data_IF_006001045810
#
_entry.id   IF_006001045810
#
_cell.length_a   1.000
_cell.length_b   1.000
_cell.length_c   1.000
_cell.angle_alpha   90.00
_cell.angle_beta   90.00
_cell.angle_gamma   90.00
#
_symmetry.space_group_name_H-M   'P 1'
#
loop_
_entity.id
_entity.type
_entity.pdbx_description
1 polymer ?
#
# COMPACT_ATOMS: atom_id res chain seq x y z
N UNK A 1 -42.88 52.59 -26.09
CA UNK A 1 -42.61 52.75 -25.18
C UNK A 1 -41.57 51.76 -25.36
N UNK A 2 -40.24 51.85 -25.41
CA UNK A 2 -39.36 50.65 -25.20
C UNK A 2 -38.73 49.97 -24.08
N UNK A 3 -39.31 48.86 -23.43
CA UNK A 3 -38.74 48.88 -22.08
C UNK A 3 -36.98 48.30 -21.98
N UNK A 4 -36.28 48.96 -21.60
CA UNK A 4 -34.83 49.06 -21.43
C UNK A 4 -34.18 48.01 -20.97
N UNK A 5 -33.28 46.99 -21.79
CA UNK A 5 -33.05 45.74 -21.16
C UNK A 5 -32.16 45.29 -19.72
N UNK A 6 -32.49 44.48 -19.17
CA UNK A 6 -31.73 45.02 -17.74
C UNK A 6 -30.33 44.83 -18.30
N UNK A 7 -29.20 45.45 -17.58
CA UNK A 7 -27.90 45.85 -17.59
C UNK A 7 -27.31 44.46 -16.98
N UNK A 8 -27.14 43.19 -17.46
CA UNK A 8 -26.48 42.02 -16.60
C UNK A 8 -25.33 42.14 -16.86
N UNK A 9 -24.66 42.92 -15.97
CA UNK A 9 -23.17 42.58 -15.54
C UNK A 9 -23.01 41.82 -14.42
N UNK A 10 -23.28 40.45 -15.27
CA UNK A 10 -23.23 39.51 -14.00
C UNK A 10 -21.53 39.44 -13.50
N UNK A 11 -21.08 39.69 -12.33
CA UNK A 11 -19.83 39.53 -11.33
C UNK A 11 -19.44 38.86 -12.17
N UNK A 12 -18.16 38.68 -13.24
CA UNK A 12 -17.47 36.84 -13.32
C UNK A 12 -16.80 36.60 -11.84
N UNK A 13 -17.88 35.44 -11.75
CA UNK A 13 -17.00 34.66 -10.18
C UNK A 13 -15.73 34.25 -10.67
N UNK A 14 -14.59 34.14 -10.24
CA UNK A 14 -13.30 33.96 -10.60
C UNK A 14 -13.49 32.28 -10.81
N UNK A 15 -13.53 31.78 -11.60
CA UNK A 15 -13.59 30.20 -11.65
C UNK A 15 -12.18 29.86 -11.05
N UNK A 16 -12.19 28.58 -10.12
CA UNK A 16 -11.42 28.15 -9.87
C UNK A 16 -10.85 27.08 -10.74
N UNK A 17 -9.44 26.63 -10.70
CA UNK A 17 -9.00 25.62 -11.52
C UNK A 17 -9.52 24.28 -10.96
N UNK A 18 -9.39 23.39 -11.81
CA UNK A 18 -9.45 21.93 -11.60
C UNK A 18 -8.18 20.99 -10.90
N UNK A 19 -8.25 20.48 -10.25
CA UNK A 19 -6.65 19.75 -9.47
C UNK A 19 -6.82 19.04 -10.17
N UNK A 20 -6.41 18.59 -11.66
CA UNK A 20 -6.04 17.65 -12.72
C UNK A 20 -4.57 17.28 -12.10
N UNK A 21 -4.90 15.91 -11.72
CA UNK A 21 -3.39 15.44 -11.78
C UNK A 21 -2.68 15.80 -10.61
N UNK A 22 -3.19 17.17 -9.36
CA UNK A 22 -3.19 16.92 -8.30
C UNK A 22 -3.64 15.55 -7.28
N UNK A 23 -2.89 15.48 -6.04
CA UNK A 23 -3.16 14.69 -5.26
C UNK A 23 -2.80 14.86 -3.73
N UNK A 24 -2.34 15.84 -3.68
CA UNK A 24 -2.01 16.47 -2.27
C UNK A 24 -3.09 17.76 -1.79
N UNK A 25 -3.91 17.42 -0.73
CA UNK A 25 -5.21 18.33 0.08
C UNK A 25 -4.55 19.81 0.12
N UNK A 26 -3.43 19.52 0.60
CA UNK A 26 -2.41 20.78 1.33
C UNK A 26 -2.99 21.80 -0.11
N UNK A 27 -1.92 21.43 -1.38
CA UNK A 27 -2.11 22.42 -2.29
C UNK A 27 -2.95 22.48 -3.21
N UNK A 28 -4.30 21.88 -2.90
CA UNK A 28 -5.62 21.80 -3.87
C UNK A 28 -5.98 23.22 -2.66
N UNK A 29 -6.14 22.90 -1.77
CA UNK A 29 -6.51 23.90 -0.55
C UNK A 29 -5.59 25.67 -0.96
N UNK A 30 -4.19 25.66 -0.40
CA UNK A 30 -3.55 26.71 -0.80
C UNK A 30 -3.70 27.32 -1.88
N UNK A 31 -3.90 26.64 -2.98
CA UNK A 31 -4.17 26.91 -4.57
C UNK A 31 -5.13 27.53 -4.78
N UNK A 32 -5.84 26.80 -3.96
CA UNK A 32 -7.68 27.61 -4.37
C UNK A 32 -8.46 26.66 -5.38
N UNK A 33 -7.91 25.32 -5.64
CA UNK A 33 -8.39 24.82 -6.62
C UNK A 33 -10.08 24.14 -6.42
N UNK A 34 -10.94 23.88 -7.24
CA UNK A 34 -11.93 22.76 -6.49
C UNK A 34 -11.54 21.86 -5.90
N UNK A 35 -12.08 21.38 -5.26
CA UNK A 35 -12.35 20.52 -3.94
C UNK A 35 -13.85 20.04 -3.56
N UNK A 36 -14.20 18.44 -3.87
CA UNK A 36 -14.94 17.86 -3.56
C UNK A 36 -14.57 17.52 -2.17
N UNK A 37 -15.79 18.29 -1.62
CA UNK A 37 -15.59 18.12 0.09
C UNK A 37 -17.11 16.44 0.51
N UNK A 38 -15.31 15.60 1.10
CA UNK A 38 -16.27 14.58 1.32
C UNK A 38 -15.62 14.33 2.73
N UNK A 39 -15.21 15.29 3.19
CA UNK A 39 -15.09 14.87 4.88
C UNK A 39 -15.83 14.93 5.63
N UNK A 40 -17.37 14.96 5.70
CA UNK A 40 -18.79 14.16 5.81
C UNK A 40 -18.33 12.57 5.80
N UNK A 41 -17.87 12.32 5.20
CA UNK A 41 -17.84 10.65 4.92
C UNK A 41 -16.46 10.62 5.84
N UNK A 42 -15.61 11.07 6.41
CA UNK A 42 -14.29 10.88 7.17
C UNK A 42 -14.75 10.62 8.83
N UNK A 43 -15.79 11.98 8.92
CA UNK A 43 -16.39 11.54 10.54
C UNK A 43 -17.75 10.65 10.48
N UNK A 44 -17.98 10.12 9.53
CA UNK A 44 -18.85 9.10 9.49
C UNK A 44 -18.34 7.63 9.34
N UNK A 45 -17.46 7.68 9.16
CA UNK A 45 -16.22 6.66 9.17
C UNK A 45 -15.57 6.04 10.86
N UNK A 46 -15.01 7.58 11.46
CA UNK A 46 -14.58 7.83 12.87
C UNK A 46 -15.60 7.04 14.01
N UNK A 47 -16.92 7.70 13.28
CA UNK A 47 -18.24 7.35 14.81
C UNK A 47 -18.84 6.12 14.20
N UNK A 48 -18.65 5.25 13.30
CA UNK A 48 -19.22 4.01 12.69
C UNK A 48 -18.72 2.48 12.61
N UNK A 49 -17.41 2.92 12.50
CA UNK A 49 -16.47 1.65 11.92
C UNK A 49 -15.26 1.32 12.93
N UNK A 50 -14.80 -0.40 12.90
CA UNK A 50 -13.75 -0.05 13.62
C UNK A 50 -12.73 -0.79 12.13
N UNK A 51 -12.98 -1.22 11.01
CA UNK A 51 -12.60 -1.31 10.02
C UNK A 51 -12.65 -1.53 8.84
N UNK A 52 -12.37 -0.31 7.85
CA UNK A 52 -12.49 -0.04 6.32
C UNK A 52 -11.62 -0.57 5.25
N UNK A 53 -12.31 -1.36 4.59
CA UNK A 53 -11.53 -1.57 3.21
C UNK A 53 -11.85 -0.41 2.04
N UNK A 54 -11.10 0.08 1.39
CA UNK A 54 -11.25 1.13 0.65
C UNK A 54 -11.07 0.56 -0.94
N UNK A 55 -12.12 -0.52 -1.37
CA UNK A 55 -11.73 -1.01 -2.88
C UNK A 55 -11.01 -0.45 -3.95
N UNK A 56 -10.25 -0.49 -4.90
CA UNK A 56 -9.56 0.26 -5.71
C UNK A 56 -10.22 0.47 -6.96
N UNK A 57 -10.81 1.44 -7.66
CA UNK A 57 -11.84 2.10 -8.66
C UNK A 57 -10.42 3.26 -9.46
N UNK A 58 -10.14 3.19 -10.17
CA UNK A 58 -9.34 4.04 -11.01
C UNK A 58 -9.92 5.55 -10.87
N UNK A 59 -9.37 6.13 -10.78
CA UNK A 59 -9.90 7.73 -10.46
C UNK A 59 -10.57 8.13 -9.50
N UNK A 60 -11.18 7.15 -8.25
CA UNK A 60 -12.20 7.89 -7.45
C UNK A 60 -11.66 9.17 -6.59
N UNK A 61 -9.89 8.89 -6.40
CA UNK A 61 -9.75 10.28 -5.59
C UNK A 61 -9.10 9.45 -4.58
N UNK A 62 -9.13 8.46 -3.89
CA UNK A 62 -8.63 7.68 -3.05
C UNK A 62 -6.92 8.32 -2.52
N UNK A 63 -6.24 8.57 -3.59
CA UNK A 63 -4.71 9.19 -2.59
C UNK A 63 -5.28 10.62 -2.20
N UNK A 64 -5.98 11.35 -2.72
CA UNK A 64 -6.60 12.74 -2.21
C UNK A 64 -7.26 12.43 -1.44
N UNK A 65 -8.15 11.59 -0.99
CA UNK A 65 -9.09 11.59 0.38
C UNK A 65 -8.05 11.01 1.44
N UNK A 66 -6.69 10.11 1.34
CA UNK A 66 -6.44 9.58 1.85
C UNK A 66 -5.12 10.49 2.39
N UNK A 67 -5.10 11.56 1.59
CA UNK A 67 -3.83 12.79 1.94
C UNK A 67 -4.74 13.64 3.27
N UNK A 68 -6.16 14.33 2.60
CA UNK A 68 -7.26 14.53 3.29
C UNK A 68 -7.08 14.24 5.12
N UNK A 69 -7.19 12.59 5.17
CA UNK A 69 -7.19 12.32 6.43
C UNK A 69 -5.98 12.32 7.04
N UNK A 70 -4.77 12.14 6.25
CA UNK A 70 -3.33 12.75 7.27
C UNK A 70 -3.30 13.95 7.24
N UNK A 71 -3.95 15.13 6.30
CA UNK A 71 -3.70 16.28 6.90
C UNK A 71 -4.59 16.86 8.16
N UNK A 72 -5.95 16.42 8.37
CA UNK A 72 -7.08 16.33 9.58
C UNK A 72 -5.80 15.46 10.64
N UNK A 73 -5.69 14.64 10.79
CA UNK A 73 -5.17 13.42 11.81
C UNK A 73 -3.64 14.22 12.39
N UNK A 74 -3.25 15.07 11.76
CA UNK A 74 -1.94 15.89 12.40
C UNK A 74 -2.28 16.91 12.56
N UNK A 75 -3.86 17.76 12.59
CA UNK A 75 -3.98 18.78 12.96
C UNK A 75 -3.68 20.17 12.48
N UNK A 76 -4.10 19.87 11.11
CA UNK A 76 -3.96 21.29 10.12
C UNK A 76 -4.72 21.98 9.50
N UNK A 77 -5.86 22.66 10.89
CA UNK A 77 -6.83 23.28 10.71
C UNK A 77 -7.17 24.00 9.94
N UNK A 78 -6.49 25.25 9.29
CA UNK A 78 -6.43 25.93 8.38
C UNK A 78 -6.71 25.87 6.84
N UNK A 79 -6.24 23.98 6.87
CA UNK A 79 -6.66 23.46 5.76
C UNK A 79 -8.50 23.05 5.33
N UNK A 80 -8.76 22.92 6.53
CA UNK A 80 -10.55 22.79 6.28
C UNK A 80 -10.97 23.90 6.83
N UNK A 81 -10.82 24.94 6.34
CA UNK A 81 -11.79 25.55 6.87
C UNK A 81 -12.63 25.90 5.53
N UNK A 82 -14.07 25.96 5.87
CA UNK A 82 -15.65 25.68 5.22
C UNK A 82 -15.48 24.79 4.48
N UNK A 83 -15.05 23.20 5.25
CA UNK A 83 -15.42 22.03 4.98
C UNK A 83 -16.55 21.62 5.85
N UNK A 84 -17.15 20.70 5.61
CA UNK A 84 -17.83 20.32 6.67
C UNK A 84 -17.78 19.42 7.76
N UNK A 85 -16.25 19.23 7.96
CA UNK A 85 -15.17 18.39 9.76
C UNK A 85 -15.33 19.62 9.82
N UNK A 86 -14.57 21.23 9.37
CA UNK A 86 -14.08 21.98 10.15
C UNK A 86 -14.52 22.25 12.00
N UNK A 87 -16.12 22.50 12.01
CA UNK A 87 -16.31 22.70 13.56
C UNK A 87 -17.01 20.95 14.03
N UNK A 88 -16.33 20.23 13.46
CA UNK A 88 -16.68 18.89 13.86
C UNK A 88 -15.74 18.08 13.79
N UNK A 89 -14.02 18.63 14.24
CA UNK A 89 -12.97 18.29 14.70
C UNK A 89 -12.37 18.78 15.72
N UNK A 90 -12.31 17.65 17.30
CA UNK A 90 -11.23 17.85 17.60
C UNK A 90 -9.40 18.62 17.11
N UNK A 91 -9.39 20.08 17.02
CA UNK A 91 -8.46 20.40 16.56
C UNK A 91 -6.96 20.74 17.71
N UNK A 92 -7.35 20.44 18.69
CA UNK A 92 -6.49 20.60 20.25
C UNK A 92 -5.62 19.13 20.07
N UNK A 93 -6.17 18.27 19.72
CA UNK A 93 -5.46 16.81 19.27
C UNK A 93 -5.00 16.41 18.06
N UNK A 94 -3.61 15.89 17.99
CA UNK A 94 -2.95 15.80 17.23
C UNK A 94 -2.44 14.60 16.91
N UNK A 95 -2.61 13.46 15.91
CA UNK A 95 -1.75 12.13 16.26
C UNK A 95 -0.71 12.22 15.08
N UNK A 96 0.45 11.24 15.21
CA UNK A 96 1.35 10.85 14.32
C UNK A 96 0.74 10.07 13.49
N UNK A 97 0.95 10.48 12.22
CA UNK A 97 0.35 10.18 11.30
C UNK A 97 1.66 9.06 10.40
N UNK A 98 1.37 7.58 10.19
CA UNK A 98 2.38 6.82 9.63
C UNK A 98 1.79 6.48 8.23
N UNK A 99 2.33 6.69 7.23
CA UNK A 99 1.99 6.82 5.83
C UNK A 99 3.38 5.20 5.34
N UNK A 100 2.24 4.42 5.08
CA UNK A 100 2.80 3.49 4.85
C UNK A 100 2.68 3.22 2.90
N UNK A 101 4.08 3.65 2.31
CA UNK A 101 3.86 3.69 0.97
C UNK A 101 4.49 2.31 0.34
N UNK A 102 3.61 1.17 -0.35
CA UNK A 102 4.40 0.26 -0.83
C UNK A 102 4.82 0.29 -2.55
N UNK A 103 4.32 1.52 -3.03
CA UNK A 103 5.10 1.20 -4.58
C UNK A 103 6.31 2.18 -4.59
N UNK A 104 7.21 2.17 -4.16
CA UNK A 104 8.29 2.53 -3.62
C UNK A 104 9.63 1.29 -4.06
N UNK A 105 8.88 0.05 -3.98
CA UNK A 105 9.88 -0.95 -4.20
C UNK A 105 10.19 -2.41 -3.37
N UNK A 106 9.96 -1.72 -1.97
CA UNK A 106 9.93 -2.24 -0.38
C UNK A 106 8.95 -3.53 -0.44
N UNK A 107 9.23 -5.00 -1.64
CA UNK A 107 8.37 -5.47 -1.58
C UNK A 107 8.33 -6.86 -1.14
N UNK A 108 9.45 -7.17 0.19
CA UNK A 108 9.54 -7.94 1.17
C UNK A 108 9.10 -7.38 2.18
N UNK A 109 8.81 -6.66 2.61
CA UNK A 109 8.29 -6.01 3.84
C UNK A 109 6.74 -6.02 3.63
N UNK A 110 6.00 -5.63 1.94
CA UNK A 110 4.20 -5.68 2.18
C UNK A 110 4.33 -7.49 2.50
N UNK A 111 4.89 -7.86 2.30
CA UNK A 111 4.68 -9.57 2.14
C UNK A 111 4.84 -9.83 3.87
N UNK A 112 5.91 -9.34 4.22
CA UNK A 112 6.34 -9.53 5.82
C UNK A 112 5.03 -8.82 6.63
N UNK A 113 4.63 -7.95 6.56
CA UNK A 113 3.48 -6.55 7.40
C UNK A 113 2.17 -7.30 6.70
N UNK A 114 2.18 -8.17 5.90
CA UNK A 114 0.37 -9.06 5.21
C UNK A 114 0.51 -10.02 6.23
N UNK A 115 1.54 -11.05 5.91
CA UNK A 115 1.44 -12.38 6.71
C UNK A 115 0.99 -12.17 8.47
N UNK A 116 2.07 -10.74 8.89
CA UNK A 116 1.99 -11.09 10.71
C UNK A 116 0.97 -10.09 10.58
N UNK A 117 -0.03 -9.65 10.15
CA UNK A 117 -1.32 -9.22 10.56
C UNK A 117 -2.28 -10.10 10.41
N UNK A 118 -2.19 -11.13 9.35
CA UNK A 118 -2.85 -12.49 10.05
C UNK A 118 -2.56 -13.32 10.70
N UNK A 119 -1.67 -13.31 11.63
CA UNK A 119 -1.34 -14.21 12.28
C UNK A 119 -0.67 -15.08 11.74
N UNK A 120 0.65 -15.40 10.75
CA UNK A 120 1.16 -16.31 10.06
C UNK A 120 2.15 -16.99 10.87
N UNK A 121 2.65 -17.80 11.19
CA UNK A 121 4.01 -17.88 11.74
C UNK A 121 5.04 -17.58 10.49
N UNK A 122 5.66 -16.55 10.57
CA UNK A 122 7.12 -16.10 9.97
C UNK A 122 8.48 -16.17 10.85
N UNK A 123 9.78 -16.53 9.55
CA UNK A 123 10.49 -16.39 9.92
C UNK A 123 11.27 -14.87 9.03
N UNK A 124 11.64 -14.12 9.25
CA UNK A 124 12.30 -13.06 8.20
C UNK A 124 13.24 -12.51 8.24
N UNK A 125 14.60 -12.91 7.00
CA UNK A 125 15.94 -12.64 6.95
C UNK A 125 16.22 -13.52 7.76
N UNK A 126 15.45 -14.86 7.73
CA UNK A 126 16.38 -16.13 8.07
C UNK A 126 17.71 -16.67 7.68
N UNK A 127 18.89 -16.27 8.80
CA UNK A 127 20.11 -16.93 8.18
C UNK A 127 20.70 -18.33 8.32
N UNK A 128 21.87 -19.03 7.44
CA UNK A 128 21.91 -20.51 7.83
C UNK A 128 23.15 -20.03 7.01
N UNK A 129 24.48 -21.34 7.56
CA UNK A 129 25.88 -20.66 6.76
C UNK A 129 25.84 -20.76 5.18
N UNK A 130 25.05 -21.02 4.37
CA UNK A 130 25.23 -20.41 3.27
C UNK A 130 24.12 -19.44 2.47
N UNK A 131 23.89 -18.64 3.41
CA UNK A 131 22.91 -17.45 2.87
C UNK A 131 21.77 -16.86 4.05
N UNK A 132 21.33 -16.05 3.47
CA UNK A 132 20.13 -15.96 4.34
C UNK A 132 18.81 -15.65 3.45
N UNK A 133 18.05 -16.23 4.31
CA UNK A 133 16.77 -16.21 3.06
C UNK A 133 15.70 -15.21 3.73
N UNK A 134 14.95 -14.38 2.51
CA UNK A 134 14.46 -13.35 2.94
C UNK A 134 13.16 -14.16 3.73
N UNK A 135 12.26 -15.13 3.78
CA UNK A 135 11.27 -15.09 4.84
C UNK A 135 11.29 -16.35 4.54
N UNK A 136 10.89 -17.52 6.00
CA UNK A 136 9.79 -18.24 5.55
C UNK A 136 8.78 -18.25 5.81
N UNK A 137 7.91 -19.34 5.78
CA UNK A 137 6.76 -19.31 6.05
C UNK A 137 6.11 -20.57 7.23
N UNK A 138 5.79 -20.95 7.94
CA UNK A 138 5.24 -21.93 8.95
C UNK A 138 3.81 -21.97 8.59
N UNK A 139 3.06 -22.78 7.96
CA UNK A 139 1.95 -22.59 8.10
C UNK A 139 1.14 -24.24 7.56
N UNK A 140 0.32 -24.52 8.17
CA UNK A 140 -0.65 -25.93 8.24
C UNK A 140 0.10 -26.95 8.39
N UNK A 141 1.76 -27.23 8.34
CA UNK A 141 2.00 -28.47 8.36
C UNK A 141 3.33 -28.54 6.83
N UNK A 142 3.36 -27.36 6.54
CA UNK A 142 3.95 -27.08 5.85
C UNK A 142 5.07 -25.96 6.08
N UNK A 143 6.31 -25.80 4.34
CA UNK A 143 7.17 -24.77 4.87
C UNK A 143 6.96 -24.01 3.99
N UNK A 144 7.19 -22.92 3.70
CA UNK A 144 7.15 -22.11 2.58
C UNK A 144 8.47 -21.28 2.65
N UNK A 145 9.13 -21.39 1.78
CA UNK A 145 10.73 -20.23 1.63
C UNK A 145 10.72 -19.46 0.42
N UNK A 146 10.67 -18.03 0.67
CA UNK A 146 10.01 -17.07 -0.22
C UNK A 146 11.63 -16.47 -0.21
N UNK A 147 11.95 -16.31 -1.46
CA UNK A 147 12.79 -15.07 -2.41
C UNK A 147 12.18 -13.97 -3.04
N UNK A 148 12.69 -12.71 -2.93
CA UNK A 148 12.82 -11.67 -3.56
C UNK A 148 13.94 -11.20 -4.39
N UNK A 149 13.45 -11.03 -5.46
CA UNK A 149 14.50 -10.50 -6.87
C UNK A 149 13.58 -8.86 -7.05
N UNK A 150 14.55 -7.79 -7.52
CA UNK A 150 14.07 -6.69 -7.79
C UNK A 150 14.58 -6.43 -9.36
N UNK A 151 14.44 -6.91 -10.78
CA UNK A 151 14.83 -7.11 -11.58
C UNK A 151 13.95 -5.35 -12.53
N UNK A 152 15.13 -5.57 -13.49
CA UNK A 152 14.94 -3.93 -14.47
C UNK A 152 13.72 -4.31 -15.45
N UNK A 153 13.54 -4.83 -16.23
CA UNK A 153 12.39 -5.43 -17.24
C UNK A 153 11.92 -6.82 -17.01
N UNK A 154 12.86 -8.04 -17.59
CA UNK A 154 13.10 -9.29 -17.72
C UNK A 154 13.21 -9.86 -16.60
N UNK A 155 12.15 -11.04 -15.87
CA UNK A 155 12.81 -11.84 -15.32
C UNK A 155 13.70 -12.79 -15.77
N UNK A 156 14.43 -12.81 -14.59
CA UNK A 156 16.02 -13.59 -15.01
C UNK A 156 16.31 -15.14 -14.40
N UNK A 157 14.81 -15.25 -13.11
CA UNK A 157 15.10 -16.61 -12.54
C UNK A 157 15.68 -16.33 -10.93
N UNK A 158 16.85 -15.64 -11.23
CA UNK A 158 17.83 -15.92 -9.73
C UNK A 158 16.75 -15.44 -8.26
N UNK A 159 15.31 -15.07 -8.19
CA UNK A 159 15.36 -15.87 -7.19
C UNK A 159 15.00 -17.61 -6.85
N UNK A 160 14.85 -18.19 -7.85
CA UNK A 160 14.28 -19.36 -8.03
C UNK A 160 15.85 -20.14 -7.88
N UNK A 161 17.04 -19.77 -8.77
CA UNK A 161 18.35 -20.21 -8.43
C UNK A 161 19.16 -20.06 -7.28
N UNK A 162 18.92 -18.78 -6.73
CA UNK A 162 19.49 -18.60 -5.28
C UNK A 162 18.82 -19.63 -4.03
N UNK A 163 17.16 -19.70 -4.19
CA UNK A 163 16.98 -20.64 -3.27
C UNK A 163 17.42 -21.99 -3.41
N UNK A 164 17.87 -22.73 -4.45
CA UNK A 164 17.86 -23.88 -4.53
C UNK A 164 19.56 -23.95 -4.63
N UNK A 165 20.48 -22.93 -4.95
CA UNK A 165 22.31 -22.68 -4.52
C UNK A 165 22.36 -22.89 -3.44
N UNK A 166 21.43 -21.99 -2.58
CA UNK A 166 22.15 -21.74 -0.99
C UNK A 166 21.12 -22.60 -0.33
N UNK A 167 20.78 -23.75 -0.58
CA UNK A 167 20.50 -25.03 -0.09
C UNK A 167 19.21 -24.68 1.10
N UNK A 168 18.46 -23.86 1.04
CA UNK A 168 18.11 -22.75 2.64
C UNK A 168 16.86 -24.39 2.55
N UNK A 169 16.26 -25.11 1.71
CA UNK A 169 15.09 -26.12 2.30
C UNK A 169 15.92 -27.12 3.59
N UNK A 170 17.30 -27.16 3.28
CA UNK A 170 17.90 -28.26 4.47
C UNK A 170 17.95 -27.84 5.97
N UNK A 171 17.87 -26.51 6.57
CA UNK A 171 17.14 -26.25 7.32
C UNK A 171 15.95 -26.61 8.00
N UNK A 172 15.36 -26.90 7.26
CA UNK A 172 14.09 -26.75 7.67
C UNK A 172 13.24 -28.99 7.45
N UNK A 173 14.33 -29.34 6.77
CA UNK A 173 14.30 -31.01 6.55
C UNK A 173 13.73 -31.66 8.06
N UNK A 174 14.32 -31.63 9.03
CA UNK A 174 14.13 -32.30 10.41
C UNK A 174 13.11 -32.05 10.97
N UNK A 175 11.88 -31.16 9.77
CA UNK A 175 10.94 -30.99 10.23
C UNK A 175 9.85 -32.09 10.04
N UNK A 176 10.25 -32.85 8.62
CA UNK A 176 9.41 -33.31 8.29
C UNK A 176 8.06 -32.90 7.15
N UNK A 177 8.20 -31.78 7.42
CA UNK A 177 6.97 -31.04 6.76
C UNK A 177 7.52 -31.04 5.22
N UNK A 178 6.93 -31.18 4.19
CA UNK A 178 6.64 -30.42 2.85
C UNK A 178 7.02 -29.28 2.89
N UNK A 179 8.07 -28.85 1.87
CA UNK A 179 9.13 -27.47 1.78
C UNK A 179 8.39 -27.32 0.26
N UNK A 180 8.26 -25.99 0.31
CA UNK A 180 8.04 -24.99 -0.62
C UNK A 180 8.65 -23.89 -1.35
N UNK A 181 9.83 -23.94 -2.30
CA UNK A 181 10.39 -22.69 -2.61
C UNK A 181 9.61 -21.76 -3.45
N UNK A 182 9.59 -20.67 -3.15
CA UNK A 182 8.66 -19.41 -3.69
C UNK A 182 9.15 -18.12 -4.21
N UNK A 183 9.78 -17.97 -5.51
CA UNK A 183 10.86 -17.09 -5.97
C UNK A 183 9.87 -16.24 -6.93
N UNK A 184 9.75 -14.81 -6.38
CA UNK A 184 9.21 -13.80 -6.91
C UNK A 184 10.36 -12.62 -7.31
N UNK A 185 9.62 -12.51 -8.58
CA UNK A 185 10.54 -11.30 -9.11
C UNK A 185 9.49 -9.56 -9.26
N UNK A 186 9.99 -8.88 -9.20
CA UNK A 186 9.10 -7.41 -9.50
C UNK A 186 10.14 -6.81 -10.33
N UNK A 187 9.52 -6.21 -11.23
CA UNK A 187 10.35 -5.24 -12.45
C UNK A 187 10.44 -3.33 -11.35
N UNK A 188 11.53 -2.93 -11.67
CA UNK A 188 11.52 -1.63 -11.35
C UNK A 188 11.39 -0.60 -12.08
N UNK A 189 11.04 -1.05 -13.59
CA UNK A 189 10.12 0.06 -14.22
C UNK A 189 8.70 -0.02 -14.02
N UNK A 190 7.82 -1.35 -14.03
CA UNK A 190 6.74 -1.46 -14.43
C UNK A 190 6.34 -1.39 -12.85
N UNK A 191 6.92 -1.47 -11.70
CA UNK A 191 6.33 -1.75 -10.49
C UNK A 191 5.49 -2.66 -9.71
N UNK A 192 5.51 -4.20 -10.83
CA UNK A 192 4.86 -4.84 -10.70
C UNK A 192 5.50 -6.53 -10.73
N UNK A 193 4.81 -7.13 -10.16
CA UNK A 193 5.49 -8.95 -10.00
C UNK A 193 5.57 -9.09 -11.77
N UNK A 194 6.94 -9.56 -12.26
CA UNK A 194 7.17 -10.02 -13.39
C UNK A 194 7.25 -12.07 -13.50
N UNK A 195 7.84 -12.30 -12.14
CA UNK A 195 7.58 -13.49 -12.10
C UNK A 195 7.04 -14.04 -10.75
N UNK A 196 6.51 -15.21 -10.58
CA UNK A 196 6.15 -15.91 -9.33
C UNK A 196 6.17 -17.40 -10.08
N UNK A 197 7.34 -18.07 -9.14
CA UNK A 197 7.81 -19.20 -9.63
C UNK A 197 7.48 -20.43 -7.92
N UNK A 198 6.93 -21.71 -8.20
CA UNK A 198 6.77 -22.10 -7.27
C UNK A 198 7.42 -23.63 -7.43
N UNK A 199 8.12 -24.04 -6.46
CA UNK A 199 8.82 -25.45 -6.19
C UNK A 199 8.44 -26.28 -5.06
N UNK A 200 8.08 -27.71 -5.03
CA UNK A 200 8.32 -28.60 -3.96
C UNK A 200 9.64 -29.16 -3.74
N UNK A 201 10.23 -29.31 -3.28
CA UNK A 201 11.42 -30.03 -2.42
C UNK A 201 11.00 -31.27 -2.45
N UNK A 202 11.39 -32.21 -3.04
CA UNK A 202 11.10 -33.65 -3.52
C UNK A 202 11.87 -33.97 -1.76
N UNK A 203 10.62 -35.40 -1.11
CA UNK A 203 10.84 -35.97 -0.32
C UNK A 203 11.94 -36.56 -0.47
N UNK A 204 12.90 -36.73 0.80
CA UNK A 204 14.49 -37.76 0.64
C UNK A 204 13.83 -38.95 0.82
N UNK A 205 13.69 -39.78 -0.08
CA UNK A 205 13.74 -41.61 0.24
C UNK A 205 14.71 -41.93 0.24
N UNK A 206 14.70 -42.08 1.68
CA UNK A 206 16.25 -42.91 2.21
C UNK A 206 16.36 -44.59 1.59
N UNK A 207 16.65 -44.54 0.47
CA UNK A 207 17.21 -45.82 0.10
C UNK A 207 17.62 -47.18 1.33
N UNK A 208 16.76 -47.60 1.10
CA UNK A 208 17.07 -48.81 2.57
C UNK A 208 17.62 -49.92 1.55
#
# INVERSE_FOLDING_TARGET
MSNPRPNISAERTDRRKLPIGIQTFREIRAENYYYVDKTAYIRRMLDEGKHYFLSRPRRFGKSLFLDTLKELFEGNEALSEGLHIHDRWDWSVRHPVVRLSFGKGYYASVFYSYFESVGLDIVVEDSSSHGRLDMAVLFNGNVYLFEFKVVELVPEGAAMEQLKERRYADKYRARGEPIHLIAVEFSRESRNVVAFEVESVPEHREES
#
